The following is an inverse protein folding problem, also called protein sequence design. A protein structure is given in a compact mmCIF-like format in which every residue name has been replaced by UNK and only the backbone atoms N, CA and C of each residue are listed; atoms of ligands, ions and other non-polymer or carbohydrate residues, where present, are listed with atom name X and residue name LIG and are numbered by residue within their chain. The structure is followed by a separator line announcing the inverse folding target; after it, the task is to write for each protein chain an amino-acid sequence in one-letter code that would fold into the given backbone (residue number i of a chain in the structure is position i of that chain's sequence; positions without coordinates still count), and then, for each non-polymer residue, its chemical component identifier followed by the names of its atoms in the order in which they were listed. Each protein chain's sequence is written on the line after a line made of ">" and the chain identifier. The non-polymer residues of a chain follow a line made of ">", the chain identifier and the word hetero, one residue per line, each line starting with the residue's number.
data_IF_332882178100
#
_entry.id   IF_332882178100
#
_cell.length_a   1.000
_cell.length_b   1.000
_cell.length_c   1.000
_cell.angle_alpha   90.00
_cell.angle_beta   90.00
_cell.angle_gamma   90.00
#
_symmetry.space_group_name_H-M   'P 1'
#
loop_
_entity.id
_entity.type
_entity.pdbx_description
1 polymer ?
#
# COMPACT_ATOMS: atom_id res chain seq x y z
N UNK A 1 -0.06 26.25 -16.73
CA UNK A 1 0.76 25.98 -15.39
C UNK A 1 1.02 24.50 -15.80
N UNK A 2 2.36 23.94 -15.53
CA UNK A 2 2.69 22.59 -15.08
C UNK A 2 3.15 21.96 -13.84
N UNK A 3 2.52 21.22 -13.48
CA UNK A 3 2.63 19.94 -12.21
C UNK A 3 4.32 19.43 -12.61
N UNK A 4 5.01 19.54 -11.45
CA UNK A 4 6.29 18.74 -11.24
C UNK A 4 6.28 17.69 -10.81
N UNK A 5 6.64 16.24 -11.42
CA UNK A 5 6.46 15.30 -10.83
C UNK A 5 8.38 14.76 -10.86
N UNK A 6 8.19 13.85 -9.70
CA UNK A 6 9.84 13.69 -9.62
C UNK A 6 9.82 12.38 -9.56
N UNK A 7 9.00 11.12 -10.03
CA UNK A 7 8.76 10.01 -9.33
C UNK A 7 9.92 8.67 -9.89
N UNK A 8 10.44 8.08 -8.51
CA UNK A 8 11.94 7.22 -8.99
C UNK A 8 11.75 5.90 -9.76
N UNK A 9 10.17 6.02 -9.74
CA UNK A 9 9.81 4.25 -10.78
C UNK A 9 8.73 4.94 -11.66
N UNK A 10 8.22 4.58 -13.03
CA UNK A 10 7.17 4.74 -14.16
C UNK A 10 7.29 3.47 -14.66
N UNK A 11 5.82 4.45 -15.69
CA UNK A 11 6.05 2.73 -16.40
C UNK A 11 6.79 2.27 -17.21
N UNK A 12 7.36 1.32 -17.14
CA UNK A 12 6.39 -0.35 -17.60
C UNK A 12 6.61 -1.02 -15.91
N UNK A 13 6.80 -0.24 -14.93
CA UNK A 13 7.44 -0.95 -13.30
C UNK A 13 6.21 -1.43 -12.89
N UNK A 14 6.07 -2.13 -12.60
CA UNK A 14 4.83 -2.63 -11.52
C UNK A 14 5.25 -2.96 -10.10
N UNK A 15 5.31 -1.95 -9.40
CA UNK A 15 5.43 -1.74 -7.72
C UNK A 15 4.71 -1.52 -7.37
N UNK A 16 4.57 -1.84 -5.69
CA UNK A 16 3.41 -1.65 -4.72
C UNK A 16 3.09 0.18 -4.81
N UNK A 17 1.49 0.68 -4.76
CA UNK A 17 1.23 1.68 -5.51
C UNK A 17 1.16 2.27 -7.12
N UNK A 18 2.09 1.92 -7.51
CA UNK A 18 1.84 2.12 -9.19
C UNK A 18 0.19 2.41 -9.86
N UNK A 19 -0.59 1.85 -9.29
CA UNK A 19 -1.98 2.47 -9.44
C UNK A 19 -2.45 3.50 -9.21
N UNK A 20 -2.00 4.06 -7.37
CA UNK A 20 -1.98 4.98 -7.33
C UNK A 20 -1.63 6.08 -7.80
N UNK A 21 -0.35 6.29 -8.31
CA UNK A 21 0.27 7.21 -9.15
C UNK A 21 -0.25 7.09 -10.47
N UNK A 22 -0.46 6.22 -11.14
CA UNK A 22 -1.57 6.20 -12.46
C UNK A 22 -2.61 7.19 -12.65
N UNK A 23 -3.63 6.79 -11.58
CA UNK A 23 -4.87 7.22 -11.28
C UNK A 23 -4.81 8.52 -11.27
N UNK A 24 -3.91 9.35 -10.50
CA UNK A 24 -3.69 10.67 -10.20
C UNK A 24 -3.59 11.26 -11.14
N UNK A 25 -2.36 10.65 -12.36
CA UNK A 25 -1.53 11.25 -13.46
C UNK A 25 -3.10 11.52 -13.97
N UNK A 26 -4.04 10.41 -14.09
CA UNK A 26 -4.83 10.57 -15.08
C UNK A 26 -5.89 11.44 -14.87
N UNK A 27 -5.79 11.30 -13.63
CA UNK A 27 -6.99 12.81 -12.86
C UNK A 27 -6.02 13.86 -13.25
N UNK A 28 -5.15 14.44 -13.19
CA UNK A 28 -4.81 15.76 -13.49
C UNK A 28 -4.71 16.12 -14.70
N UNK A 29 -4.45 15.14 -15.87
CA UNK A 29 -4.78 15.06 -16.96
C UNK A 29 -5.85 15.69 -17.65
N UNK A 30 -7.11 14.81 -17.03
CA UNK A 30 -8.49 14.94 -16.89
C UNK A 30 -8.86 16.41 -16.79
N UNK A 31 -8.09 16.57 -15.68
CA UNK A 31 -8.44 18.05 -15.14
C UNK A 31 -8.18 19.16 -15.93
N UNK A 32 -7.41 19.00 -17.25
CA UNK A 32 -6.65 19.93 -17.55
C UNK A 32 -5.38 20.21 -17.14
N UNK A 33 -4.99 20.03 -16.59
CA UNK A 33 -3.16 19.92 -15.73
C UNK A 33 -2.66 19.29 -16.78
N UNK A 34 -1.24 20.15 -16.89
CA UNK A 34 -0.32 19.95 -17.99
C UNK A 34 1.26 19.22 -16.40
N UNK A 35 1.46 18.44 -16.99
CA UNK A 35 2.31 17.74 -16.10
C UNK A 35 3.91 17.04 -16.61
N UNK A 36 5.27 17.67 -16.03
CA UNK A 36 6.34 17.29 -16.56
C UNK A 36 7.08 16.15 -15.67
N UNK A 37 7.60 15.19 -15.97
CA UNK A 37 8.06 14.06 -14.62
C UNK A 37 9.51 13.85 -14.97
N UNK A 38 10.61 13.95 -14.07
CA UNK A 38 11.69 12.87 -14.21
C UNK A 38 12.11 11.83 -13.44
N UNK A 39 12.01 11.27 -14.42
CA UNK A 39 12.38 9.87 -13.65
C UNK A 39 13.54 8.68 -14.10
N UNK A 40 14.48 7.97 -13.74
CA UNK A 40 15.53 6.85 -14.26
C UNK A 40 14.86 5.90 -15.47
N UNK A 41 15.69 5.21 -15.79
CA UNK A 41 14.98 4.12 -16.53
C UNK A 41 14.74 3.01 -15.91
N UNK A 42 13.83 1.74 -16.09
CA UNK A 42 13.19 1.33 -15.67
C UNK A 42 13.93 0.04 -15.39
N UNK A 43 13.78 -0.16 -13.72
CA UNK A 43 15.21 -0.98 -12.94
C UNK A 43 14.36 -2.19 -12.30
N UNK A 44 12.98 -1.93 -11.65
CA UNK A 44 12.55 -3.02 -10.67
C UNK A 44 11.48 -4.05 -11.35
N UNK A 45 11.90 -5.16 -11.00
CA UNK A 45 10.68 -6.06 -11.90
C UNK A 45 10.85 -5.99 -13.07
N UNK A 46 11.87 -5.53 -13.73
CA UNK A 46 12.05 -5.77 -15.32
C UNK A 46 13.21 -6.17 -15.57
N UNK A 47 13.18 -7.10 -17.03
CA UNK A 47 13.92 -8.11 -17.29
C UNK A 47 14.81 -6.94 -18.34
N UNK A 48 16.27 -7.82 -18.40
CA UNK A 48 17.17 -6.96 -19.59
C UNK A 48 16.84 -6.70 -20.93
N UNK A 49 15.69 -7.05 -21.30
CA UNK A 49 15.50 -6.87 -22.90
C UNK A 49 14.61 -5.19 -22.88
N UNK A 50 13.69 -5.43 -22.36
CA UNK A 50 12.75 -4.40 -21.69
C UNK A 50 13.61 -3.36 -21.50
N UNK A 51 14.53 -3.58 -20.22
CA UNK A 51 15.28 -2.34 -20.12
C UNK A 51 16.49 -2.15 -20.97
N UNK A 52 16.50 -2.82 -22.26
CA UNK A 52 17.54 -2.31 -23.54
C UNK A 52 16.94 -1.32 -24.28
N UNK A 53 15.20 -1.69 -24.39
CA UNK A 53 14.74 -1.01 -25.36
C UNK A 53 14.58 0.44 -25.11
N UNK A 54 14.43 0.59 -23.60
CA UNK A 54 14.56 2.04 -22.58
C UNK A 54 15.88 2.70 -22.52
N UNK A 55 16.60 2.43 -23.26
CA UNK A 55 17.81 2.70 -22.78
C UNK A 55 18.28 3.98 -24.01
N UNK A 56 17.36 4.23 -25.21
CA UNK A 56 17.32 5.38 -26.10
C UNK A 56 15.99 6.05 -26.14
N UNK A 57 15.17 5.72 -24.64
CA UNK A 57 13.76 6.23 -24.70
C UNK A 57 14.36 7.27 -23.21
N UNK A 58 14.58 8.96 -24.35
CA UNK A 58 14.75 10.07 -23.02
C UNK A 58 13.42 10.86 -23.04
N UNK A 59 12.44 10.78 -23.54
CA UNK A 59 11.65 11.72 -23.97
C UNK A 59 10.03 10.59 -24.50
N UNK A 60 9.01 10.54 -23.51
CA UNK A 60 7.56 10.30 -23.76
C UNK A 60 6.74 10.87 -23.20
N UNK A 61 5.53 10.71 -23.90
CA UNK A 61 4.09 11.48 -23.78
C UNK A 61 3.28 10.52 -23.24
N UNK A 62 2.37 10.79 -22.33
CA UNK A 62 1.40 10.25 -21.89
C UNK A 62 0.29 11.06 -21.95
N UNK A 63 -0.75 10.15 -21.73
CA UNK A 63 -2.10 10.59 -21.10
C UNK A 63 -2.72 11.54 -21.75
N UNK A 64 -2.64 11.41 -23.98
CA UNK A 64 -2.75 12.55 -25.08
C UNK A 64 -2.06 13.73 -24.76
N UNK A 65 -0.67 13.37 -24.22
CA UNK A 65 0.43 14.24 -24.36
C UNK A 65 0.33 15.76 -23.10
N UNK A 66 -0.76 15.02 -22.47
CA UNK A 66 -0.88 16.10 -20.78
C UNK A 66 0.88 15.79 -20.11
N UNK A 67 1.55 14.96 -20.41
CA UNK A 67 2.45 14.16 -19.24
C UNK A 67 3.62 13.80 -20.45
N UNK A 68 4.36 14.96 -20.20
CA UNK A 68 5.82 14.75 -20.63
C UNK A 68 6.75 14.15 -19.45
N UNK A 69 7.37 12.94 -20.27
CA UNK A 69 8.29 12.27 -18.95
C UNK A 69 9.56 12.30 -19.81
N UNK A 70 10.46 13.11 -19.04
CA UNK A 70 12.22 13.00 -19.34
C UNK A 70 12.95 11.61 -18.82
N UNK A 71 13.55 10.95 -19.40
CA UNK A 71 14.18 9.80 -18.86
C UNK A 71 15.72 10.32 -18.83
N UNK A 72 16.52 9.61 -17.70
CA UNK A 72 17.65 9.44 -17.20
C UNK A 72 18.10 8.34 -17.17
N UNK A 73 19.61 7.92 -17.73
CA UNK A 73 19.98 6.61 -17.30
C UNK A 73 20.36 6.78 -15.84
N UNK A 74 20.08 5.16 -15.52
CA UNK A 74 20.60 4.82 -14.27
C UNK A 74 20.66 3.54 -13.83
N UNK A 75 21.66 3.17 -13.11
CA UNK A 75 21.96 1.51 -13.04
C UNK A 75 20.89 0.61 -12.30
N UNK A 76 20.50 -0.63 -12.94
CA UNK A 76 19.48 -1.15 -12.38
C UNK A 76 19.31 -1.48 -10.53
N UNK A 77 18.01 -1.96 -10.38
CA UNK A 77 18.16 -1.88 -8.75
C UNK A 77 18.41 -3.33 -8.32
N UNK A 78 19.39 -2.78 -6.86
CA UNK A 78 20.13 -4.48 -6.85
C UNK A 78 19.48 -4.50 -5.23
N UNK A 79 19.46 -6.11 -5.13
CA UNK A 79 19.35 -6.53 -3.86
C UNK A 79 19.87 -5.93 -2.76
N UNK A 80 20.98 -5.78 -2.75
CA UNK A 80 21.48 -5.29 -1.77
C UNK A 80 21.11 -3.37 -1.28
N UNK A 81 20.51 -3.50 0.33
CA UNK A 81 19.84 -1.97 0.97
C UNK A 81 21.03 -1.01 0.22
N UNK A 82 22.45 -0.97 0.66
CA UNK A 82 23.44 0.15 0.36
C UNK A 82 23.49 0.37 -1.23
N UNK A 83 23.26 -0.59 -2.03
CA UNK A 83 23.14 -0.41 -3.86
C UNK A 83 22.28 0.37 -4.01
N UNK A 84 20.88 0.07 -3.26
CA UNK A 84 19.55 0.64 -3.40
C UNK A 84 19.55 2.26 -2.98
N UNK A 85 20.25 2.41 -1.95
CA UNK A 85 20.47 4.01 -1.13
C UNK A 85 21.10 4.62 -1.94
N UNK A 86 22.08 4.35 -2.07
CA UNK A 86 23.45 4.78 -3.55
C UNK A 86 22.98 5.29 -4.64
N UNK A 87 22.04 4.11 -5.52
CA UNK A 87 21.15 4.44 -6.81
C UNK A 87 19.94 5.66 -6.49
N UNK A 88 19.53 5.63 -4.82
CA UNK A 88 18.01 6.58 -4.99
C UNK A 88 18.84 8.21 -4.61
N UNK A 89 19.53 8.03 -3.76
CA UNK A 89 20.37 9.33 -3.71
C UNK A 89 20.90 10.00 -5.29
N UNK A 90 21.87 8.98 -6.01
CA UNK A 90 22.24 9.44 -7.26
C UNK A 90 20.87 10.09 -7.93
N UNK A 91 19.94 9.48 -7.92
CA UNK A 91 18.52 9.52 -8.62
C UNK A 91 17.55 11.18 -8.01
N UNK A 92 18.12 10.92 -6.60
CA UNK A 92 17.27 12.34 -6.61
C UNK A 92 18.38 13.51 -6.74
N UNK A 93 19.62 13.26 -7.09
CA UNK A 93 20.32 14.39 -7.32
C UNK A 93 19.94 15.19 -8.82
N UNK A 94 20.10 14.14 -9.68
CA UNK A 94 19.26 14.12 -10.56
C UNK A 94 18.00 14.90 -11.03
N UNK A 95 16.92 14.37 -10.57
CA UNK A 95 16.22 14.87 -10.59
C UNK A 95 15.67 16.43 -9.76
N UNK A 96 16.82 16.76 -8.93
CA UNK A 96 16.40 17.82 -8.47
C UNK A 96 17.14 19.36 -8.91
N UNK A 97 18.45 18.56 -9.92
CA UNK A 97 18.88 19.69 -11.02
C UNK A 97 17.90 19.58 -11.94
N UNK A 98 17.26 18.63 -12.82
CA UNK A 98 16.11 18.44 -13.83
C UNK A 98 15.05 19.66 -13.07
N UNK A 99 14.31 19.46 -11.48
CA UNK A 99 13.58 20.38 -11.21
C UNK A 99 13.88 21.27 -11.44
N UNK A 100 15.25 21.76 -10.65
CA UNK A 100 15.62 23.22 -10.66
C UNK A 100 15.86 24.01 -12.19
N UNK A 101 15.72 23.54 -13.50
CA UNK A 101 16.18 24.05 -14.64
C UNK A 101 14.73 23.31 -15.31
N UNK A 102 14.05 23.27 -14.53
CA UNK A 102 12.38 22.94 -15.32
C UNK A 102 11.64 24.71 -14.92
N UNK A 103 10.89 24.87 -16.24
CA UNK A 103 10.13 26.46 -16.38
C UNK A 103 8.87 26.03 -16.43
N UNK A 104 8.17 26.99 -15.79
CA UNK A 104 6.75 26.94 -16.05
C UNK A 104 5.95 26.25 -14.90
N UNK A 105 6.62 25.91 -14.29
CA UNK A 105 6.04 24.88 -13.17
C UNK A 105 5.30 26.28 -11.79
N UNK A 106 3.96 25.46 -11.82
CA UNK A 106 2.85 25.91 -10.67
C UNK A 106 2.79 25.15 -9.35
N UNK A 107 3.34 23.71 -9.52
CA UNK A 107 2.76 22.96 -8.01
C UNK A 107 3.92 21.83 -8.59
N UNK A 108 4.38 21.51 -7.19
CA UNK A 108 5.42 20.16 -7.20
C UNK A 108 4.84 19.44 -6.07
N UNK A 109 4.33 17.85 -6.78
CA UNK A 109 3.69 16.98 -6.60
C UNK A 109 4.43 15.64 -6.25
N UNK A 110 5.03 15.20 -5.00
CA UNK A 110 5.96 14.31 -4.56
C UNK A 110 4.63 13.36 -3.87
N UNK A 111 5.51 12.28 -4.15
CA UNK A 111 4.98 10.86 -2.84
C UNK A 111 6.30 10.62 -2.34
N UNK A 112 6.00 9.98 -1.18
CA UNK A 112 7.16 9.41 0.27
C UNK A 112 7.82 8.29 -0.60
N UNK A 113 7.96 8.04 -1.96
CA UNK A 113 8.87 6.97 -2.26
C UNK A 113 9.92 7.34 -3.72
N UNK A 114 11.48 7.66 -2.96
CA UNK A 114 11.16 6.92 -1.84
C UNK A 114 11.84 7.86 -0.99
N UNK A 115 12.00 7.22 0.32
CA UNK A 115 11.81 7.89 1.39
C UNK A 115 12.77 9.42 1.86
N UNK A 116 13.56 9.58 0.89
CA UNK A 116 14.40 10.65 1.03
C UNK A 116 14.13 12.18 0.39
N UNK A 117 12.78 11.37 -0.98
CA UNK A 117 12.66 12.18 -1.90
C UNK A 117 12.12 13.76 -1.46
N UNK A 118 11.43 13.69 -0.30
CA UNK A 118 11.08 14.79 0.44
C UNK A 118 11.66 16.10 0.72
N UNK A 119 13.09 15.85 0.74
CA UNK A 119 13.96 16.65 0.79
C UNK A 119 14.32 17.87 -0.54
N UNK A 120 14.19 17.14 -1.44
CA UNK A 120 14.33 17.53 -2.80
C UNK A 120 12.76 18.45 -2.79
N UNK A 121 11.97 18.50 -2.43
CA UNK A 121 10.96 18.51 -2.64
C UNK A 121 10.59 19.94 -1.73
N UNK A 122 11.03 19.96 -0.28
CA UNK A 122 11.49 21.29 0.38
C UNK A 122 12.22 22.62 -0.05
N UNK A 123 13.58 21.69 -0.77
CA UNK A 123 14.58 22.20 -1.31
C UNK A 123 14.55 23.21 -2.74
N UNK A 124 12.70 22.77 -3.54
CA UNK A 124 12.57 23.58 -4.93
C UNK A 124 11.29 24.28 -4.35
N UNK A 125 10.90 23.78 -3.47
CA UNK A 125 9.57 24.99 -2.97
C UNK A 125 10.49 26.45 -2.18
N UNK A 126 11.41 26.40 -1.91
CA UNK A 126 12.14 27.30 -1.66
C UNK A 126 12.75 27.97 -2.44
N UNK A 127 13.24 27.35 -3.44
CA UNK A 127 13.92 27.75 -4.86
C UNK A 127 13.34 28.81 -5.64
N UNK A 128 12.85 27.52 -6.29
CA UNK A 128 11.51 28.31 -6.84
C UNK A 128 10.28 29.21 -6.35
N UNK A 129 9.94 29.14 -5.17
CA UNK A 129 8.83 29.46 -4.96
C UNK A 129 7.77 28.91 -5.03
N UNK A 130 7.56 27.61 -5.48
CA UNK A 130 6.37 26.79 -5.69
C UNK A 130 5.61 25.95 -5.23
N UNK A 131 4.18 26.06 -4.44
CA UNK A 131 3.63 25.15 -3.55
C UNK A 131 4.20 23.59 -3.98
N UNK A 132 4.42 22.99 -2.79
CA UNK A 132 5.02 21.65 -2.45
C UNK A 132 3.42 21.11 -1.97
N UNK A 133 2.69 19.75 -2.09
CA UNK A 133 2.24 18.93 -2.22
C UNK A 133 2.76 17.88 -1.94
N UNK A 134 2.82 17.31 -0.64
CA UNK A 134 4.16 15.94 -0.24
C UNK A 134 2.29 14.59 0.13
N UNK A 135 2.41 13.19 -0.61
CA UNK A 135 1.76 12.48 -0.32
C UNK A 135 2.92 11.45 0.27
N UNK A 136 2.21 11.33 1.91
CA UNK A 136 3.08 10.21 2.57
C UNK A 136 2.53 8.76 2.48
N UNK A 137 2.50 8.18 1.65
CA UNK A 137 2.34 6.73 1.57
C UNK A 137 3.35 5.63 2.70
N UNK A 138 4.52 6.27 3.05
CA UNK A 138 5.48 5.49 4.19
C UNK A 138 5.98 6.50 5.13
N UNK A 139 5.76 6.67 6.37
CA UNK A 139 6.55 7.18 7.29
C UNK A 139 8.21 6.88 7.71
N UNK A 140 8.75 7.67 6.92
CA UNK A 140 10.66 7.22 7.40
C UNK A 140 11.23 8.26 8.31
N UNK A 141 12.06 8.10 8.82
CA UNK A 141 12.69 6.58 9.29
C UNK A 141 11.51 5.86 10.23
N UNK A 142 10.28 5.98 10.51
CA UNK A 142 9.22 5.40 11.97
C UNK A 142 9.26 4.14 11.01
N UNK A 143 9.02 3.84 9.88
CA UNK A 143 8.91 2.68 9.39
C UNK A 143 10.29 1.76 8.88
N UNK A 144 10.94 2.08 9.53
CA UNK A 144 13.09 1.12 9.33
C UNK A 144 12.83 0.43 10.65
N UNK A 145 12.00 1.46 11.85
CA UNK A 145 12.25 1.26 12.88
C UNK A 145 11.15 0.52 13.36
N UNK A 146 10.00 0.16 13.21
CA UNK A 146 9.12 -0.51 12.92
C UNK A 146 9.27 -1.74 12.30
N UNK A 147 9.86 -1.83 10.85
CA UNK A 147 10.37 -3.33 10.50
C UNK A 147 11.69 -3.86 11.23
N UNK A 148 11.71 -3.44 12.19
CA UNK A 148 13.68 -3.54 12.18
C UNK A 148 14.67 -3.37 11.93
N UNK A 149 14.66 -3.06 11.19
CA UNK A 149 15.56 -2.66 10.15
C UNK A 149 16.63 -1.68 10.29
N UNK A 150 16.21 -1.22 11.32
CA UNK A 150 16.92 0.26 12.02
C UNK A 150 16.23 0.29 13.74
N UNK A 151 16.90 1.28 14.44
CA UNK A 151 16.83 1.39 15.77
C UNK A 151 16.84 2.92 16.13
N UNK A 152 15.64 3.63 17.26
CA UNK A 152 15.69 4.57 17.58
C UNK A 152 17.32 5.30 18.18
N UNK A 153 17.72 6.27 17.66
CA UNK A 153 19.28 7.01 17.89
C UNK A 153 20.31 6.50 16.32
N UNK A 154 19.81 5.63 15.92
CA UNK A 154 20.83 5.23 14.89
C UNK A 154 21.39 6.52 13.68
N UNK A 155 22.73 6.13 13.52
CA UNK A 155 22.65 7.48 12.23
C UNK A 155 21.82 7.72 11.32
N UNK A 156 21.08 6.66 10.58
CA UNK A 156 20.08 6.50 9.37
C UNK A 156 18.83 7.24 9.87
N UNK A 157 18.64 6.64 11.72
CA UNK A 157 17.11 7.31 11.72
C UNK A 157 17.40 8.66 11.99
N UNK A 158 18.59 9.31 12.56
CA UNK A 158 18.76 10.99 12.84
C UNK A 158 18.96 11.68 11.77
N UNK A 159 19.51 10.75 10.73
CA UNK A 159 19.70 11.33 9.18
C UNK A 159 18.00 11.01 8.87
N UNK A 160 17.63 10.33 8.75
CA UNK A 160 15.63 10.42 8.29
C UNK A 160 15.23 11.36 9.19
N UNK A 161 15.30 11.47 10.16
CA UNK A 161 14.34 12.31 11.44
C UNK A 161 14.94 13.90 10.67
N UNK A 162 15.80 14.32 10.02
CA UNK A 162 16.29 15.69 9.59
C UNK A 162 15.79 15.46 8.31
N UNK A 163 15.92 14.82 7.35
CA UNK A 163 14.76 14.90 6.25
C UNK A 163 14.02 15.17 6.53
N UNK A 164 12.85 13.99 7.39
CA UNK A 164 11.53 14.12 7.73
C UNK A 164 10.97 15.90 8.41
N UNK A 165 11.75 15.71 8.96
CA UNK A 165 11.55 17.39 9.56
C UNK A 165 11.67 18.21 8.40
N UNK A 166 12.65 18.53 7.45
CA UNK A 166 12.71 19.68 6.87
C UNK A 166 11.80 19.23 5.85
N UNK A 167 11.40 18.08 5.32
CA UNK A 167 10.16 17.93 4.48
C UNK A 167 9.10 18.27 4.86
N UNK A 168 8.46 18.29 5.76
CA UNK A 168 6.95 18.53 6.69
C UNK A 168 7.22 19.96 6.88
N UNK A 169 8.30 20.75 7.55
CA UNK A 169 8.18 21.97 7.65
C UNK A 169 7.92 23.07 6.30
N UNK A 170 8.42 22.11 5.27
CA UNK A 170 8.49 23.20 3.79
C UNK A 170 7.22 22.42 3.30
N UNK A 171 6.42 21.44 3.21
CA UNK A 171 5.16 20.84 2.43
C UNK A 171 4.39 22.15 2.16
N UNK A 172 3.47 22.74 1.77
CA UNK A 172 2.55 23.53 1.62
C UNK A 172 1.14 22.62 1.92
N UNK A 173 0.83 21.84 1.58
CA UNK A 173 -0.40 20.07 2.02
C UNK A 173 0.38 19.30 1.95
N UNK A 174 -0.25 18.54 3.09
CA UNK A 174 0.43 16.78 3.41
C UNK A 174 -0.35 15.78 3.30
N UNK A 175 -0.66 15.12 2.27
CA UNK A 175 -1.64 14.55 2.29
C UNK A 175 -1.26 12.71 2.67
N UNK A 176 -1.68 12.20 3.90
CA UNK A 176 -1.70 11.19 4.35
C UNK A 176 -2.79 9.51 4.25
N UNK A 177 -2.27 8.78 4.28
CA UNK A 177 -3.16 7.61 4.31
C UNK A 177 -3.99 6.92 5.18
N UNK A 178 -4.10 7.67 6.31
CA UNK A 178 -4.48 7.09 7.68
C UNK A 178 -4.93 8.36 8.35
N UNK A 179 -5.41 8.47 9.50
CA UNK A 179 -5.66 8.91 11.00
C UNK A 179 -4.31 8.65 11.71
N UNK A 180 -4.26 7.14 11.83
CA UNK A 180 -2.48 7.43 12.22
C UNK A 180 -1.00 7.89 11.49
N UNK A 181 -1.61 8.14 10.39
CA UNK A 181 -0.42 8.84 10.01
C UNK A 181 -0.30 10.49 10.72
N UNK A 182 -1.56 11.12 10.53
CA UNK A 182 -1.76 12.07 10.78
C UNK A 182 -1.43 12.52 12.50
N UNK A 183 -2.14 11.57 12.97
CA UNK A 183 -1.77 11.58 14.59
C UNK A 183 0.12 10.99 14.86
N UNK A 184 0.42 10.63 13.88
CA UNK A 184 1.62 10.72 13.95
C UNK A 184 2.98 11.58 13.51
N UNK A 185 2.11 12.53 12.69
CA UNK A 185 2.56 13.83 12.01
C UNK A 185 2.24 15.38 13.06
N UNK A 186 1.58 14.89 13.74
CA UNK A 186 0.87 16.21 15.24
C UNK A 186 1.92 15.57 16.04
N UNK A 187 1.87 14.58 16.54
CA UNK A 187 3.11 14.61 17.47
C UNK A 187 5.00 14.69 17.65
N UNK A 188 4.96 14.86 15.45
CA UNK A 188 6.18 15.67 15.55
C UNK A 188 6.12 16.68 14.97
N UNK A 189 4.93 17.59 15.72
CA UNK A 189 5.05 19.32 15.53
C UNK A 189 4.03 19.91 13.81
N UNK A 190 3.47 18.72 13.19
CA UNK A 190 3.45 19.24 12.03
C UNK A 190 2.01 19.92 12.32
N UNK A 191 1.91 21.07 11.40
CA UNK A 191 0.20 21.84 11.70
C UNK A 191 -0.48 21.28 11.11
N UNK A 192 -1.52 20.92 11.75
CA UNK A 192 -3.02 19.92 11.82
C UNK A 192 -3.48 20.98 10.08
N UNK A 193 -3.55 22.29 10.11
CA UNK A 193 -4.23 22.96 8.83
C UNK A 193 -3.18 22.32 7.66
N UNK A 194 -2.24 21.61 7.70
CA UNK A 194 -1.25 21.06 6.44
C UNK A 194 -1.58 20.01 5.91
N UNK A 195 -2.38 19.03 7.03
CA UNK A 195 -2.48 17.75 6.88
C UNK A 195 -3.84 17.07 6.50
N UNK A 196 -3.93 16.41 5.45
CA UNK A 196 -4.92 15.90 4.64
C UNK A 196 -4.94 14.50 4.76
N UNK A 197 -6.30 13.90 5.25
CA UNK A 197 -6.37 12.38 5.54
C UNK A 197 -7.06 12.00 4.07
N UNK A 198 -6.55 11.10 3.37
CA UNK A 198 -6.85 10.40 2.41
C UNK A 198 -6.57 9.40 2.01
N UNK A 199 -7.45 8.36 2.57
CA UNK A 199 -7.21 6.83 2.69
C UNK A 199 -6.70 6.04 0.67
N UNK A 200 -5.79 5.87 0.91
CA UNK A 200 -6.04 4.86 -0.80
C UNK A 200 -6.64 4.35 -1.09
N UNK A 201 -7.28 4.07 -2.20
CA UNK A 201 -8.66 3.32 -2.80
C UNK A 201 -8.60 2.19 -3.33
N UNK A 202 -9.44 1.90 -3.86
CA UNK A 202 -9.65 0.55 -4.60
C UNK A 202 -10.69 0.69 -6.00
N UNK A 203 -9.96 0.43 -6.79
CA UNK A 203 -11.27 0.38 -7.94
C UNK A 203 -12.56 -0.82 -7.77
N UNK A 204 -13.15 -0.82 -6.83
CA UNK A 204 -14.63 -1.04 -6.96
C UNK A 204 -15.15 -1.56 -7.93
N UNK A 205 -14.95 -1.33 -8.87
CA UNK A 205 -15.28 -2.03 -10.20
C UNK A 205 -14.52 -3.13 -11.11
N UNK A 206 -13.29 -3.67 -10.64
CA UNK A 206 -12.06 -4.15 -10.91
C UNK A 206 -12.41 -5.58 -9.87
N UNK A 207 -12.62 -5.24 -8.41
CA UNK A 207 -12.47 -6.15 -7.62
C UNK A 207 -13.86 -6.05 -7.24
N UNK A 208 -14.95 -7.29 -7.24
CA UNK A 208 -16.33 -7.46 -6.93
C UNK A 208 -16.13 -8.97 -6.71
N UNK A 209 -17.82 -8.86 -5.39
CA UNK A 209 -18.08 -10.21 -5.16
C UNK A 209 -18.07 -11.01 -6.25
N UNK A 210 -17.71 -12.55 -6.26
CA UNK A 210 -18.05 -13.58 -6.66
C UNK A 210 -18.87 -14.80 -5.84
N UNK A 211 -19.90 -14.91 -6.66
CA UNK A 211 -20.55 -15.87 -5.84
C UNK A 211 -19.82 -17.37 -5.80
N UNK A 212 -19.65 -18.01 -4.92
CA UNK A 212 -18.94 -19.15 -4.74
C UNK A 212 -18.84 -20.00 -5.82
N UNK A 213 -19.61 -20.54 -5.83
CA UNK A 213 -19.79 -21.90 -6.83
C UNK A 213 -20.05 -21.46 -8.29
N UNK A 214 -19.44 -19.92 -8.17
CA UNK A 214 -19.20 -19.45 -9.76
C UNK A 214 -17.49 -18.89 -9.72
N UNK A 215 -17.46 -19.21 -8.76
CA UNK A 215 -16.17 -18.63 -8.13
C UNK A 215 -15.05 -19.74 -9.26
N UNK A 216 -14.19 -19.84 -10.03
CA UNK A 216 -13.58 -20.62 -10.70
C UNK A 216 -12.23 -21.34 -10.27
N UNK A 217 -11.79 -20.36 -8.86
CA UNK A 217 -10.60 -21.12 -8.27
C UNK A 217 -11.06 -22.32 -7.60
N UNK A 218 -12.44 -22.61 -6.85
CA UNK A 218 -12.81 -23.52 -6.65
C UNK A 218 -12.37 -25.08 -7.37
N UNK A 219 -12.80 -24.87 -8.80
CA UNK A 219 -12.61 -26.29 -9.62
C UNK A 219 -11.45 -26.05 -9.72
N UNK A 220 -10.70 -25.06 -10.22
CA UNK A 220 -8.84 -24.84 -10.55
C UNK A 220 -8.24 -25.65 -9.41
N UNK A 221 -8.41 -25.11 -8.38
CA UNK A 221 -7.73 -25.64 -6.98
C UNK A 221 -8.04 -26.98 -6.34
N UNK A 222 -9.00 -27.20 -6.40
CA UNK A 222 -9.79 -28.64 -6.28
C UNK A 222 -10.03 -28.27 -4.84
N UNK A 223 -10.78 -27.29 -4.69
CA UNK A 223 -11.34 -26.76 -3.33
C UNK A 223 -12.74 -27.24 -3.03
N UNK A 224 -13.24 -27.45 -2.27
CA UNK A 224 -14.81 -28.02 -1.70
C UNK A 224 -15.33 -26.87 -1.33
N UNK A 225 -16.33 -26.30 -2.26
CA UNK A 225 -17.07 -24.95 -1.95
C UNK A 225 -17.72 -25.32 -0.34
N UNK A 226 -18.46 -26.41 0.09
CA UNK A 226 -19.10 -26.26 1.42
C UNK A 226 -18.14 -25.93 2.38
N UNK A 227 -16.62 -25.78 2.75
CA UNK A 227 -16.53 -25.66 3.78
C UNK A 227 -15.54 -24.20 3.96
N UNK A 228 -16.12 -23.77 5.15
CA UNK A 228 -15.07 -22.65 5.61
C UNK A 228 -14.31 -22.36 5.54
N UNK A 229 -13.74 -21.12 4.32
CA UNK A 229 -12.68 -20.78 4.45
C UNK A 229 -11.96 -19.33 4.71
N UNK A 230 -11.03 -19.10 5.68
CA UNK A 230 -9.73 -18.61 6.22
C UNK A 230 -9.14 -18.10 4.65
N UNK A 231 -8.73 -16.54 4.14
CA UNK A 231 -7.84 -16.08 2.99
C UNK A 231 -7.17 -15.22 3.76
N UNK A 232 -5.59 -15.47 3.31
CA UNK A 232 -4.73 -14.23 3.66
C UNK A 232 -3.79 -14.20 1.92
N UNK A 233 -3.88 -13.37 1.41
CA UNK A 233 -3.72 -12.97 0.65
C UNK A 233 -2.85 -11.68 0.12
N UNK A 234 -1.16 -12.10 0.32
CA UNK A 234 -0.51 -10.91 -0.41
C UNK A 234 1.10 -11.60 0.39
N UNK A 235 1.84 -10.68 0.56
CA UNK A 235 3.32 -10.49 0.74
C UNK A 235 3.67 -11.79 2.01
N UNK A 236 4.42 -12.59 1.97
CA UNK A 236 4.84 -13.19 3.60
C UNK A 236 5.82 -12.60 3.98
N UNK A 237 5.92 -11.51 4.28
CA UNK A 237 6.65 -10.91 5.17
C UNK A 237 6.99 -10.95 6.25
N UNK A 238 8.31 -10.83 6.57
CA UNK A 238 8.48 -10.19 8.66
C UNK A 238 7.36 -9.64 9.05
N UNK A 239 6.94 -8.82 8.56
CA UNK A 239 6.15 -7.53 9.19
C UNK A 239 4.25 -7.66 9.44
N UNK A 240 4.23 -9.25 8.28
CA UNK A 240 2.83 -9.54 8.22
C UNK A 240 2.63 -10.50 9.10
N UNK A 241 3.54 -10.95 10.25
CA UNK A 241 3.38 -12.14 11.09
C UNK A 241 2.18 -13.47 10.31
N UNK A 242 2.45 -13.33 9.50
CA UNK A 242 2.08 -14.45 9.09
C UNK A 242 1.61 -16.01 9.68
N UNK A 243 3.30 -16.09 10.28
CA UNK A 243 3.15 -17.66 11.30
C UNK A 243 2.24 -18.17 12.14
N UNK A 244 1.39 -16.49 12.86
CA UNK A 244 -0.32 -16.46 13.80
C UNK A 244 -0.92 -17.09 13.09
N UNK A 245 -1.12 -16.93 11.40
CA UNK A 245 -2.22 -17.76 10.88
C UNK A 245 -1.95 -19.05 11.27
N UNK A 246 -0.58 -19.72 10.70
CA UNK A 246 -0.35 -21.32 10.80
C UNK A 246 -0.77 -22.10 12.12
N UNK A 247 -0.30 -21.08 13.34
CA UNK A 247 -0.43 -21.49 14.90
C UNK A 247 -2.24 -21.40 15.10
N UNK A 248 -3.15 -20.16 14.39
CA UNK A 248 -4.66 -20.60 14.31
C UNK A 248 -5.05 -21.63 13.94
N UNK A 249 -4.24 -22.56 13.01
CA UNK A 249 -4.73 -23.58 12.06
C UNK A 249 -4.25 -24.62 12.94
N UNK A 250 -2.94 -25.04 13.65
CA UNK A 250 -2.81 -25.65 14.43
C UNK A 250 -4.18 -25.50 15.59
N UNK A 251 -4.42 -24.82 16.20
CA UNK A 251 -5.62 -24.44 17.30
C UNK A 251 -6.77 -25.30 16.83
N UNK A 252 -7.49 -24.87 15.44
CA UNK A 252 -8.59 -25.48 14.55
C UNK A 252 -8.17 -26.69 13.81
N UNK A 253 -7.10 -27.37 14.07
CA UNK A 253 -6.93 -28.98 13.50
C UNK A 253 -8.28 -29.99 13.79
N UNK A 254 -8.91 -29.92 14.72
CA UNK A 254 -10.24 -30.65 14.65
C UNK A 254 -11.40 -29.93 13.90
N UNK A 255 -11.69 -29.18 13.39
CA UNK A 255 -12.40 -27.96 12.82
C UNK A 255 -12.45 -28.90 11.25
N UNK A 256 -12.60 -29.98 10.90
CA UNK A 256 -12.51 -30.29 9.74
C UNK A 256 -13.07 -29.79 8.48
N UNK A 257 -13.77 -28.63 8.70
CA UNK A 257 -14.92 -28.20 7.66
C UNK A 257 -14.36 -26.69 7.45
N UNK A 258 -12.54 -26.35 8.52
CA UNK A 258 -12.57 -25.01 8.36
C UNK A 258 -10.98 -25.30 6.86
N UNK A 259 -11.20 -24.33 6.59
CA UNK A 259 -9.28 -24.27 5.78
C UNK A 259 -9.00 -23.10 5.37
N UNK A 260 -7.28 -23.18 5.39
CA UNK A 260 -6.61 -21.70 5.39
C UNK A 260 -5.78 -21.91 3.74
N UNK A 261 -6.24 -20.93 3.45
CA UNK A 261 -5.67 -20.92 2.23
C UNK A 261 -4.53 -19.42 2.37
N UNK A 262 -3.63 -19.68 1.89
CA UNK A 262 -2.28 -18.89 1.56
C UNK A 262 -1.45 -18.67 0.65
N UNK A 263 -2.17 -17.25 0.00
CA UNK A 263 -1.96 -16.87 -1.45
C UNK A 263 -1.25 -16.38 -1.48
N UNK A 264 -0.15 -16.27 -1.96
CA UNK A 264 1.23 -15.14 -2.41
C UNK A 264 2.71 -16.29 -2.18
N UNK A 265 3.08 -15.55 -1.69
CA UNK A 265 4.66 -15.10 -1.36
C UNK A 265 5.87 -14.35 -0.64
N UNK A 266 6.92 -14.92 -0.16
CA UNK A 266 7.64 -13.59 0.03
C UNK A 266 9.02 -14.02 1.00
N UNK A 267 9.64 -13.34 1.96
CA UNK A 267 10.59 -13.92 2.48
C UNK A 267 10.56 -15.44 3.57
N UNK A 268 9.27 -15.39 3.73
CA UNK A 268 9.04 -16.17 4.94
C UNK A 268 7.98 -17.59 4.54
N UNK A 269 8.28 -17.50 3.29
CA UNK A 269 7.27 -18.73 2.58
C UNK A 269 8.08 -20.05 3.10
N UNK A 270 9.43 -20.10 2.64
CA UNK A 270 9.90 -21.83 3.08
C UNK A 270 9.63 -21.98 4.76
N UNK A 271 9.89 -20.73 5.85
CA UNK A 271 9.73 -20.97 6.75
C UNK A 271 8.15 -21.53 7.34
N UNK A 272 7.24 -20.99 6.80
CA UNK A 272 5.60 -21.02 7.14
C UNK A 272 5.65 -22.61 6.32
N UNK A 273 5.99 -23.14 5.06
CA UNK A 273 5.94 -24.36 4.70
C UNK A 273 6.06 -25.36 5.97
N UNK A 274 7.53 -25.04 6.54
CA UNK A 274 8.39 -26.16 7.54
C UNK A 274 7.22 -25.95 8.92
N UNK A 275 6.73 -25.02 8.74
CA UNK A 275 5.58 -25.25 10.12
C UNK A 275 4.73 -25.89 10.15
N UNK A 276 3.96 -25.96 8.43
CA UNK A 276 2.82 -26.85 8.52
C UNK A 276 3.28 -28.30 8.26
N UNK A 277 4.59 -28.76 8.17
CA UNK A 277 4.84 -30.24 7.58
C UNK A 277 5.23 -30.28 9.56
N UNK A 278 5.76 -29.50 10.39
CA UNK A 278 6.29 -29.88 11.59
C UNK A 278 5.22 -29.82 12.79
N UNK A 279 3.67 -29.28 11.85
CA UNK A 279 2.46 -29.20 12.93
C UNK A 279 1.56 -30.71 11.74
N UNK A 280 2.22 -31.39 11.36
CA UNK A 280 1.21 -32.29 10.45
C UNK A 280 -0.13 -31.45 10.38
N UNK A 281 -0.01 -30.34 9.85
CA UNK A 281 -1.47 -29.51 9.57
C UNK A 281 -2.02 -29.86 7.86
N UNK A 282 -3.70 -30.55 8.18
CA UNK A 282 -4.12 -30.86 6.82
C UNK A 282 -5.14 -29.61 5.87
N UNK A 283 -5.51 -28.81 7.08
CA UNK A 283 -5.99 -27.58 7.27
C UNK A 283 -5.66 -26.39 6.13
N UNK A 284 -4.55 -26.34 5.92
CA UNK A 284 -3.46 -25.18 4.78
C UNK A 284 -3.03 -25.38 4.03
N UNK A 285 -3.45 -24.61 3.11
CA UNK A 285 -3.46 -24.71 1.55
C UNK A 285 -2.22 -23.58 0.82
N UNK A 286 -1.12 -22.98 0.34
CA UNK A 286 -0.40 -22.63 -0.17
C UNK A 286 -1.09 -22.64 -1.99
N UNK A 287 -0.80 -21.23 -2.05
CA UNK A 287 -1.13 -20.94 -3.60
C UNK A 287 -0.26 -19.58 -4.21
N UNK A 288 0.59 -19.41 -5.41
CA UNK A 288 0.95 -18.12 -5.81
C UNK A 288 0.04 -17.53 -5.91
N UNK A 289 0.91 -16.12 -5.60
CA UNK A 289 0.18 -15.05 -6.15
C UNK A 289 -0.15 -15.00 -7.36
N UNK A 290 -1.77 -14.50 -7.55
CA UNK A 290 -2.40 -14.47 -8.68
C UNK A 290 -2.30 -13.39 -9.67
N UNK A 291 -2.96 -13.17 -10.85
CA UNK A 291 -2.44 -11.65 -11.93
C UNK A 291 -3.37 -11.00 -11.35
N UNK A 292 -3.81 -9.44 -11.70
CA UNK A 292 -4.77 -8.11 -11.34
C UNK A 292 -6.11 -9.36 -12.40
N UNK A 293 -6.61 -10.00 -13.17
CA UNK A 293 -7.76 -10.47 -13.71
C UNK A 293 -8.49 -10.87 -12.91
N UNK A 294 -7.85 -12.24 -11.83
CA UNK A 294 -8.22 -12.83 -10.88
C UNK A 294 -8.51 -12.44 -9.32
N UNK A 295 -8.15 -11.03 -9.25
CA UNK A 295 -8.01 -10.37 -8.16
C UNK A 295 -9.72 -10.83 -7.37
N UNK A 296 -10.88 -10.26 -8.17
CA UNK A 296 -12.33 -10.59 -7.44
C UNK A 296 -12.27 -12.24 -6.86
N UNK A 297 -12.15 -12.73 -8.29
CA UNK A 297 -12.21 -14.58 -7.11
C UNK A 297 -11.24 -14.79 -5.99
N UNK A 298 -9.93 -14.42 -5.95
CA UNK A 298 -9.33 -14.86 -5.03
C UNK A 298 -9.43 -14.07 -3.62
N UNK A 299 -10.21 -12.73 -3.50
CA UNK A 299 -10.52 -12.10 -2.81
C UNK A 299 -12.08 -12.49 -2.04
N UNK A 300 -12.59 -13.39 -3.00
CA UNK A 300 -14.44 -13.63 -2.80
C UNK A 300 -13.71 -15.45 -1.85
N UNK A 301 -12.79 -16.33 -2.34
CA UNK A 301 -12.56 -17.16 -1.86
C UNK A 301 -12.79 -17.39 -0.40
N UNK A 302 -12.35 -16.49 0.55
CA UNK A 302 -12.65 -16.33 1.38
C UNK A 302 -14.29 -16.36 2.28
N UNK A 303 -14.74 -16.89 3.14
CA UNK A 303 -15.78 -16.56 4.47
C UNK A 303 -15.25 -15.59 5.11
N UNK A 304 -13.79 -15.25 5.72
CA UNK A 304 -12.99 -14.74 6.06
C UNK A 304 -11.22 -13.75 5.47
N UNK A 305 -11.36 -12.98 5.56
CA UNK A 305 -9.86 -12.29 5.31
C UNK A 305 -9.11 -12.27 6.38
N UNK A 306 -7.54 -12.46 6.72
CA UNK A 306 -6.83 -12.17 7.51
C UNK A 306 -6.09 -11.21 6.80
N UNK A 307 -6.18 -9.73 8.10
CA UNK A 307 -4.98 -8.47 8.03
C UNK A 307 -4.15 -8.44 9.44
N UNK A 308 -2.86 -9.20 9.05
CA UNK A 308 -2.24 -9.59 10.18
C UNK A 308 -0.63 -8.50 10.17
N UNK A 309 -0.38 -7.89 11.02
CA UNK A 309 0.98 -7.55 11.27
C UNK A 309 1.57 -7.74 12.82
N UNK A 310 3.23 -7.55 13.06
CA UNK A 310 3.74 -7.77 14.22
C UNK A 310 3.23 -6.58 15.20
N UNK A 311 3.64 -6.96 16.23
CA UNK A 311 3.08 -5.98 17.61
C UNK A 311 3.98 -4.42 16.57
N UNK A 312 3.49 -3.15 17.05
CA UNK A 312 3.82 -2.06 16.42
C UNK A 312 3.93 -1.41 15.26
N UNK A 313 3.65 -2.63 14.28
CA UNK A 313 3.65 -1.98 13.05
C UNK A 313 1.97 -1.13 12.54
N UNK A 314 1.10 -1.93 13.35
CA UNK A 314 0.07 -1.73 12.51
C UNK A 314 -0.49 0.00 12.69
N UNK A 315 0.63 1.14 13.51
CA UNK A 315 0.23 1.82 13.59
C UNK A 315 1.06 3.09 12.52
N UNK A 316 2.00 2.22 11.39
CA UNK A 316 2.44 3.14 10.85
C UNK A 316 2.81 2.11 9.10
N UNK A 317 1.39 1.74 9.31
CA UNK A 317 0.93 1.25 7.82
C UNK A 317 -0.36 1.43 7.44
N UNK A 318 -1.36 1.27 6.64
CA UNK A 318 -2.62 1.01 6.33
C UNK A 318 -2.57 -0.22 5.29
N UNK A 319 -2.88 -1.42 5.44
CA UNK A 319 -2.66 -2.33 4.76
C UNK A 319 -3.60 -2.26 3.38
N UNK A 320 -3.04 -2.49 2.06
CA UNK A 320 -4.01 -1.79 0.80
C UNK A 320 -5.03 -3.24 0.83
N UNK A 321 -4.93 -4.59 1.60
CA UNK A 321 -5.22 -5.52 1.00
C UNK A 321 -7.26 -5.63 1.67
N UNK A 322 -6.81 -4.87 2.42
CA UNK A 322 -8.06 -4.63 3.86
C UNK A 322 -9.26 -3.75 2.69
N UNK A 323 -8.96 -2.92 1.66
CA UNK A 323 -9.74 -2.68 0.87
C UNK A 323 -10.71 -3.67 -0.36
N UNK A 324 -8.82 -4.97 -0.75
CA UNK A 324 -9.62 -5.73 -1.79
C UNK A 324 -10.52 -6.62 -0.81
N UNK A 325 -10.38 -7.06 0.58
CA UNK A 325 -11.29 -8.00 1.06
C UNK A 325 -12.70 -7.24 1.15
N UNK A 326 -12.83 -6.19 1.37
CA UNK A 326 -14.09 -5.20 1.67
C UNK A 326 -14.79 -5.03 0.25
N UNK A 327 -13.87 -5.09 -1.20
CA UNK A 327 -14.76 -4.92 -2.41
C UNK A 327 -15.31 -6.61 -2.70
N UNK A 328 -14.01 -6.90 -2.13
CA UNK A 328 -15.21 -8.92 -2.68
C UNK A 328 -16.34 -8.94 -1.48
N UNK A 329 -16.95 -8.23 -0.73
CA UNK A 329 -17.76 -8.74 0.16
C UNK A 329 -17.10 -9.83 1.41
N UNK A 330 -16.02 -9.86 1.38
CA UNK A 330 -15.10 -10.50 2.70
C UNK A 330 -14.68 -9.71 3.75
N UNK A 331 -15.26 -10.03 4.71
CA UNK A 331 -15.39 -9.54 6.41
C UNK A 331 -13.61 -10.07 6.77
N UNK A 332 -13.05 -9.07 7.52
CA UNK A 332 -11.86 -9.30 8.19
C UNK A 332 -11.73 -9.88 9.27
N UNK A 333 -10.74 -10.73 9.86
CA UNK A 333 -10.04 -10.37 11.23
C UNK A 333 -8.79 -9.64 11.24
N UNK A 334 -8.86 -8.23 11.82
CA UNK A 334 -7.44 -7.69 12.17
C UNK A 334 -6.82 -7.68 13.37
N UNK A 335 -5.61 -8.46 12.87
CA UNK A 335 -4.42 -9.14 13.66
C UNK A 335 -3.79 -7.56 13.63
N UNK A 336 -3.97 -6.60 14.77
CA UNK A 336 -3.34 -5.32 14.47
C UNK A 336 -2.91 -4.50 16.31
N UNK A 337 -2.46 -3.69 15.98
CA UNK A 337 -2.61 -2.88 17.69
C UNK A 337 -3.52 -2.52 17.59
N UNK A 338 -4.72 -2.41 18.92
CA UNK A 338 -6.03 -2.71 18.99
C UNK A 338 -6.10 -0.68 19.06
N UNK A 339 -5.54 0.08 18.91
CA UNK A 339 -5.57 1.49 18.77
C UNK A 339 -5.06 2.07 17.67
N UNK A 340 -5.15 1.04 16.77
CA UNK A 340 -4.59 1.53 15.71
C UNK A 340 -6.20 1.81 14.55
N UNK A 341 -6.31 2.63 13.72
CA UNK A 341 -7.18 3.16 12.85
C UNK A 341 -7.86 1.87 12.59
N UNK A 342 -7.14 0.84 11.70
CA UNK A 342 -7.56 -0.24 11.43
C UNK A 342 -8.30 -0.60 12.24
N UNK A 343 -7.78 -1.29 13.30
CA UNK A 343 -8.68 -1.88 14.43
C UNK A 343 -9.85 -1.35 15.00
N UNK A 344 -9.92 0.11 14.97
CA UNK A 344 -10.92 0.83 15.14
C UNK A 344 -11.86 0.48 14.11
N UNK A 345 -11.28 0.94 12.64
CA UNK A 345 -12.70 0.98 11.86
C UNK A 345 -13.21 -0.74 11.88
N UNK A 346 -12.52 -1.21 12.15
CA UNK A 346 -13.33 -2.69 11.64
C UNK A 346 -13.94 -2.87 12.50
N UNK A 347 -13.98 -2.34 13.93
CA UNK A 347 -14.98 -3.44 14.86
C UNK A 347 -16.05 -2.06 14.81
N UNK A 348 -16.08 -0.79 14.92
CA UNK A 348 -16.62 0.28 15.04
C UNK A 348 -17.71 0.25 13.92
N UNK A 349 -17.48 -0.25 12.23
CA UNK A 349 -18.14 -0.26 11.25
C UNK A 349 -18.40 -1.55 11.59
N UNK A 350 -18.61 -2.40 12.28
CA UNK A 350 -19.15 -3.62 11.93
C UNK A 350 -18.84 -5.15 10.76
N UNK A 351 -17.44 -4.45 10.21
CA UNK A 351 -16.99 -5.52 8.72
C UNK A 351 -15.65 -6.10 9.06
N UNK A 352 -15.62 -6.42 10.71
CA UNK A 352 -14.50 -7.32 10.89
C UNK A 352 -14.46 -7.60 12.36
N UNK A 353 -13.68 -8.03 12.65
CA UNK A 353 -13.15 -8.66 14.34
C UNK A 353 -11.89 -7.90 14.23
N UNK A 354 -11.32 -7.33 15.32
CA UNK A 354 -10.00 -7.11 15.79
C UNK A 354 -9.22 -7.81 16.80
N UNK A 355 -8.05 -8.15 16.76
CA UNK A 355 -7.34 -8.94 17.81
C UNK A 355 -6.34 -8.16 17.76
N UNK A 356 -5.22 -8.71 19.18
CA UNK A 356 -4.04 -8.44 18.73
C UNK A 356 -3.23 -9.01 18.12
N UNK A 357 -2.01 -8.11 17.98
CA UNK A 357 -1.08 -8.73 17.12
C UNK A 357 -0.98 -9.97 17.40
N UNK A 358 -0.12 -11.02 16.62
CA UNK A 358 0.35 -12.25 17.19
C UNK A 358 0.40 -13.08 18.21
N UNK A 359 -1.34 -13.12 18.10
CA UNK A 359 -2.26 -13.81 19.01
C UNK A 359 -2.95 -14.88 17.86
N UNK A 360 -2.25 -15.85 18.20
CA UNK A 360 -3.39 -17.35 17.28
C UNK A 360 -4.34 -17.55 18.19
N UNK A 361 -4.88 -17.76 19.13
CA UNK A 361 -5.68 -17.95 20.23
C UNK A 361 -6.80 -17.00 19.93
N UNK A 362 -7.15 -16.02 19.97
CA UNK A 362 -7.48 -14.83 20.03
C UNK A 362 -8.49 -14.89 18.29
N UNK A 363 -7.10 -15.19 17.23
CA UNK A 363 -7.48 -15.37 15.93
C UNK A 363 -8.50 -16.83 15.93
N UNK A 364 -7.90 -17.70 16.37
CA UNK A 364 -8.98 -19.24 16.06
C UNK A 364 -10.61 -18.93 17.12
N UNK A 365 -10.29 -18.13 17.99
CA UNK A 365 -11.54 -17.92 18.58
C UNK A 365 -12.57 -17.34 17.78
N UNK A 366 -12.05 -16.03 17.26
CA UNK A 366 -12.49 -15.29 16.56
C UNK A 366 -13.02 -16.09 15.29
N UNK A 367 -12.05 -16.71 14.20
CA UNK A 367 -12.95 -17.73 13.02
C UNK A 367 -13.89 -18.55 13.85
N UNK A 368 -14.10 -19.23 15.06
CA UNK A 368 -14.54 -19.98 15.31
C UNK A 368 -16.46 -18.76 15.93
N UNK A 369 -15.95 -18.01 15.76
CA UNK A 369 -17.56 -16.88 16.39
C UNK A 369 -17.59 -16.80 15.30
N UNK A 370 -17.20 -16.50 14.12
CA UNK A 370 -17.69 -15.73 13.08
C UNK A 370 -18.12 -17.18 12.18
N UNK A 371 -17.45 -18.70 12.15
CA UNK A 371 -17.96 -19.63 11.62
C UNK A 371 -19.51 -19.84 11.78
N UNK A 372 -19.53 -20.41 13.37
CA UNK A 372 -20.96 -20.29 14.25
C UNK A 372 -21.65 -19.51 14.52
N UNK A 373 -21.91 -18.10 13.90
CA UNK A 373 -22.71 -17.35 13.63
C UNK A 373 -22.89 -16.63 12.22
N UNK A 374 -23.80 -17.49 11.51
CA UNK A 374 -23.97 -17.25 9.78
C UNK A 374 -24.94 -15.65 10.13
N UNK A 375 -25.58 -15.46 11.03
CA UNK A 375 -26.09 -13.79 11.00
C UNK A 375 -24.52 -12.69 10.76
N UNK A 376 -24.07 -13.05 12.00
CA UNK A 376 -23.22 -12.06 12.13
C UNK A 376 -22.07 -12.05 11.09
N UNK A 377 -21.91 -13.28 10.05
CA UNK A 377 -21.37 -13.31 8.90
C UNK A 377 -22.04 -12.64 7.90
N UNK A 378 -23.30 -12.90 7.80
CA UNK A 378 -23.97 -11.95 6.81
C UNK A 378 -23.69 -10.22 6.78
N UNK A 379 -24.03 -10.09 8.01
CA UNK A 379 -23.87 -8.75 8.55
C UNK A 379 -22.49 -8.32 8.47
N UNK A 380 -21.12 -8.81 8.61
CA UNK A 380 -20.07 -8.27 8.30
C UNK A 380 -20.06 -8.32 6.85
N UNK A 381 -20.29 -9.06 5.97
CA UNK A 381 -20.05 -9.44 4.55
C UNK A 381 -20.44 -7.67 4.09
N UNK A 382 -22.16 -8.02 4.38
CA UNK A 382 -23.11 -6.66 3.82
C UNK A 382 -22.44 -5.57 4.22
N UNK A 383 -21.87 -4.99 5.28
CA UNK A 383 -20.95 -3.93 5.70
C UNK A 383 -19.96 -3.65 4.93
N UNK A 384 -18.89 -4.73 4.66
CA UNK A 384 -17.82 -4.93 3.89
C UNK A 384 -17.92 -4.05 2.45
N UNK A 385 -18.87 -4.62 2.00
CA UNK A 385 -19.08 -3.48 0.57
C UNK A 385 -19.65 -2.47 0.91
N UNK A 386 -20.30 -2.40 1.50
CA UNK A 386 -21.02 -0.71 1.86
C UNK A 386 -19.73 0.39 2.43
N UNK A 387 -19.05 -0.38 3.28
CA UNK A 387 -18.10 0.53 3.43
C UNK A 387 -17.03 1.04 2.62
N UNK A 388 -16.98 0.22 1.72
CA UNK A 388 -15.69 0.52 0.86
C UNK A 388 -15.81 1.56 -0.34
N UNK A 389 -17.09 1.42 -0.72
CA UNK A 389 -17.83 2.31 -1.51
C UNK A 389 -18.27 3.86 -0.92
N UNK A 390 -18.06 3.46 0.33
CA UNK A 390 -18.17 4.75 1.01
C UNK A 390 -16.94 5.29 1.77
N UNK A 391 -15.64 4.68 1.68
CA UNK A 391 -14.39 5.39 2.64
C UNK A 391 -13.51 5.27 1.18
N UNK A 392 -13.57 4.05 0.57
CA UNK A 392 -12.59 4.30 -0.36
C UNK A 392 -12.38 3.57 -1.58
N UNK A 393 -13.50 4.08 -2.30
CA UNK A 393 -13.69 4.51 -3.90
C UNK A 393 -12.69 5.53 -4.45
N UNK A 394 -12.38 5.11 -5.80
CA UNK A 394 -11.45 5.65 -6.55
C UNK A 394 -12.39 7.29 -6.71
N UNK A 395 -12.89 7.22 -7.11
CA UNK A 395 -13.74 8.51 -7.27
C UNK A 395 -13.74 9.58 -6.20
N UNK A 396 -13.87 9.03 -4.81
CA UNK A 396 -14.12 10.12 -3.78
C UNK A 396 -12.84 10.16 -3.58
N UNK A 397 -11.37 10.11 -3.56
CA UNK A 397 -10.51 10.05 -3.48
C UNK A 397 -9.76 10.70 -4.46
N UNK A 398 -9.72 10.83 -5.65
CA UNK A 398 -9.67 11.30 -6.55
C UNK A 398 -9.85 13.15 -6.47
N UNK A 399 -11.21 12.60 -6.29
CA UNK A 399 -12.20 13.92 -6.06
C UNK A 399 -11.38 14.99 -4.84
N UNK A 400 -11.35 14.25 -3.42
CA UNK A 400 -10.30 14.96 -2.96
C UNK A 400 -8.89 15.43 -2.83
N UNK A 401 -8.34 14.32 -3.35
CA UNK A 401 -6.88 14.69 -4.16
C UNK A 401 -6.81 16.26 -4.97
N UNK A 402 -8.17 16.18 -5.59
CA UNK A 402 -8.03 17.67 -7.12
C UNK A 402 -8.61 18.78 -6.26
N UNK A 403 -9.09 18.49 -5.14
CA UNK A 403 -9.59 19.48 -4.08
C UNK A 403 -8.41 19.87 -3.36
N UNK A 404 -7.18 19.24 -2.54
CA UNK A 404 -6.25 19.58 -1.57
C UNK A 404 -5.27 20.13 -3.43
N UNK A 405 -5.13 19.85 -4.14
CA UNK A 405 -4.13 20.50 -5.18
C UNK A 405 -5.00 21.69 -5.77
N UNK A 406 -6.05 21.77 -6.16
CA UNK A 406 -6.95 23.62 -6.56
C UNK A 406 -6.68 24.13 -5.28
N UNK A 407 -7.00 23.70 -3.77
CA UNK A 407 -6.68 24.59 -2.76
C UNK A 407 -5.33 25.33 -2.80
N UNK A 408 -4.55 25.11 -3.28
CA UNK A 408 -2.75 25.12 -3.27
C UNK A 408 -2.81 25.84 -4.03
N UNK A 409 -3.26 25.61 -5.35
CA UNK A 409 -2.93 26.52 -6.68
C UNK A 409 -3.67 28.10 -6.64
N UNK A 410 -4.55 28.23 -5.84
CA UNK A 410 -5.39 29.37 -6.08
C UNK A 410 -5.31 29.68 -5.00
N UNK A 411 -4.45 29.53 -4.15
CA UNK A 411 -3.81 30.06 -2.53
C UNK A 411 -2.45 30.77 -3.36
N UNK A 412 -2.14 30.53 -4.66
CA UNK A 412 -0.70 31.42 -5.27
C UNK A 412 -0.97 32.09 -6.09
#
# INVERSE_FOLDING_TARGET
>A
MKILLLPNYFYPERYAGWHLEHDIYELLSISGYSMVAYAPMPSRGIDSEIRREYKNRYKEFFFNGKLLLHRFPLYAENKSSILRAIRYTISIIIQFMCGLFSQNIGLLYLESTPPIVGIIGGLLHKIKKIPFVYAVQDIFPDSLVSTGLSHEGSLAWIIGRIIENFTYRNATRIIVISQDFKRNLLKKNVPEEKIEVIHNWIDTTSIFPVERYNNTLFSEWELNPSLFYIVYAGNFGNAQSVHTIIESAQLLQSETDIQFLLIGGGSQEDTLKELVISYKLQNVKFFPLQSSEKLSYVYSLGDVGIVCCKQGVGKNAFPSKTWSYLAAGTPIIASYDLDSELASMANSNGFGISINPENAQEMADSILKIRNNKQLLQEMSSTAKTFVEAHASKEKAMKRYLQVINSVISSN
#
